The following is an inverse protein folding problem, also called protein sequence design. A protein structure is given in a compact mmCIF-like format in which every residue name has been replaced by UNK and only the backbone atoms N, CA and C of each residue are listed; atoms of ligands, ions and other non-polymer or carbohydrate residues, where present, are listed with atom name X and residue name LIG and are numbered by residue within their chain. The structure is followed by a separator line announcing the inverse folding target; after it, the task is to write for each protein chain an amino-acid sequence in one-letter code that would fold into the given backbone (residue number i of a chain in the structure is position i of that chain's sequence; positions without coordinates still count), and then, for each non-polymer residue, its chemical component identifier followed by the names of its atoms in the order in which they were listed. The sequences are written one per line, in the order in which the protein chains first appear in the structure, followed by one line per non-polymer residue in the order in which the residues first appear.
data_IF_603697767278
#
_entry.id   IF_603697767278
#
_cell.length_a   1.000
_cell.length_b   1.000
_cell.length_c   1.000
_cell.angle_alpha   90.00
_cell.angle_beta   90.00
_cell.angle_gamma   90.00
#
_symmetry.space_group_name_H-M   'P 1'
#
loop_
_entity.id
_entity.type
_entity.pdbx_description
1 polymer ?
#
# COMPACT_ATOMS: atom_id res chain seq x y z
N UNK A 1 -6.93 -27.48 -9.53
CA UNK A 1 -7.95 -26.65 -9.99
C UNK A 1 -7.02 -25.30 -10.27
N UNK A 2 -7.67 -24.85 -11.10
CA UNK A 2 -6.87 -23.96 -12.31
C UNK A 2 -6.90 -22.39 -11.60
N UNK A 3 -5.78 -21.79 -11.93
CA UNK A 3 -6.65 -19.99 -12.54
C UNK A 3 -7.81 -20.22 -13.05
N UNK A 4 -8.39 -20.52 -13.24
CA UNK A 4 -9.81 -20.43 -13.77
C UNK A 4 -10.51 -19.51 -13.03
N UNK A 5 -10.25 -18.96 -11.43
CA UNK A 5 -11.19 -19.15 -10.74
C UNK A 5 -10.77 -17.30 -10.02
N UNK A 6 -9.56 -17.41 -10.58
CA UNK A 6 -8.79 -15.63 -10.94
C UNK A 6 -8.56 -15.27 -12.03
N UNK A 7 -9.20 -14.01 -12.73
CA UNK A 7 -9.07 -13.89 -13.85
C UNK A 7 -8.88 -12.08 -14.71
N UNK A 8 -7.91 -12.11 -14.76
CA UNK A 8 -7.55 -10.31 -15.81
C UNK A 8 -8.75 -9.54 -16.19
N UNK A 9 -9.54 -9.10 -16.12
CA UNK A 9 -10.91 -9.11 -16.70
C UNK A 9 -9.99 -7.33 -16.76
N UNK A 10 -11.55 -6.58 -18.09
CA UNK A 10 -11.06 -5.51 -18.21
C UNK A 10 -11.72 -4.32 -17.51
N UNK A 11 -11.66 -4.49 -15.71
CA UNK A 11 -11.84 -4.08 -14.88
C UNK A 11 -10.83 -4.43 -13.50
N UNK A 12 -9.93 -4.98 -14.23
CA UNK A 12 -8.47 -5.55 -13.25
C UNK A 12 -8.67 -7.10 -12.74
N UNK A 13 -7.82 -7.55 -11.58
CA UNK A 13 -8.04 -8.70 -11.26
C UNK A 13 -9.14 -9.15 -10.52
N UNK A 14 -9.66 -9.89 -10.97
CA UNK A 14 -11.12 -10.55 -10.80
C UNK A 14 -11.44 -11.96 -9.52
N UNK A 15 -11.88 -12.41 -8.77
CA UNK A 15 -11.68 -13.42 -7.93
C UNK A 15 -13.36 -14.01 -8.30
N UNK A 16 -13.65 -14.80 -9.36
CA UNK A 16 -14.95 -15.48 -9.60
C UNK A 16 -15.72 -16.03 -8.09
N UNK A 17 -15.42 -16.64 -7.46
CA UNK A 17 -15.77 -17.36 -6.08
C UNK A 17 -16.33 -16.41 -5.48
N UNK A 18 -15.51 -15.52 -4.77
CA UNK A 18 -15.40 -14.56 -3.90
C UNK A 18 -16.39 -13.39 -4.94
N UNK A 19 -16.62 -12.80 -6.07
CA UNK A 19 -17.63 -12.27 -6.46
C UNK A 19 -17.07 -10.58 -6.30
N UNK A 20 -15.29 -10.76 -6.56
CA UNK A 20 -15.02 -9.42 -5.98
C UNK A 20 -13.48 -9.00 -6.71
N UNK A 21 -13.11 -7.56 -6.65
CA UNK A 21 -12.38 -7.16 -7.59
C UNK A 21 -11.21 -7.03 -6.62
N UNK A 22 -9.87 -7.48 -7.20
CA UNK A 22 -8.47 -6.54 -6.42
C UNK A 22 -7.90 -5.16 -6.78
N UNK A 23 -8.00 -4.11 -5.91
CA UNK A 23 -7.37 -3.05 -6.95
C UNK A 23 -8.30 -2.66 -8.09
N UNK A 24 -9.38 -2.64 -8.12
CA UNK A 24 -10.01 -2.52 -9.78
C UNK A 24 -9.55 -1.28 -10.74
N UNK A 25 -10.03 -1.56 -11.76
CA UNK A 25 -9.19 0.10 -12.63
C UNK A 25 -10.49 0.68 -13.27
N UNK A 26 -11.94 -0.47 -13.27
CA UNK A 26 -13.27 0.67 -13.62
C UNK A 26 -13.76 0.24 -12.10
N UNK A 27 -14.96 1.03 -12.16
CA UNK A 27 -16.24 0.74 -10.98
C UNK A 27 -16.82 -0.56 -11.11
N UNK A 28 -17.01 -1.17 -9.54
CA UNK A 28 -17.26 -2.59 -9.90
C UNK A 28 -18.05 -2.73 -8.69
N UNK A 29 -18.97 -3.79 -8.19
CA UNK A 29 -19.39 -4.16 -7.18
C UNK A 29 -18.93 -3.92 -6.62
N UNK A 30 -17.98 -4.94 -5.98
CA UNK A 30 -17.21 -5.10 -4.58
C UNK A 30 -15.79 -5.21 -4.69
N UNK A 31 -15.02 -4.26 -4.24
CA UNK A 31 -13.34 -3.85 -4.80
C UNK A 31 -12.83 -4.41 -3.02
N UNK A 32 -11.64 -4.98 -3.20
CA UNK A 32 -10.64 -5.24 -2.07
C UNK A 32 -9.44 -4.63 -2.36
N UNK A 33 -9.44 -3.36 -1.99
CA UNK A 33 -8.20 -2.38 -1.95
C UNK A 33 -7.27 -2.80 -1.00
N UNK A 34 -5.79 -3.04 -1.69
CA UNK A 34 -4.40 -3.29 -1.26
C UNK A 34 -3.59 -2.30 -0.05
N UNK A 35 -3.95 -0.95 -0.71
CA UNK A 35 -3.49 0.40 0.20
C UNK A 35 -4.03 1.46 -0.46
N UNK A 36 -4.10 2.29 0.02
CA UNK A 36 -4.54 3.72 -0.57
C UNK A 36 -3.67 4.62 -1.88
N UNK A 37 -3.19 4.35 -2.14
CA UNK A 37 -2.96 4.60 -3.62
C UNK A 37 -3.82 5.18 -4.45
N UNK A 38 -3.35 6.02 -5.43
CA UNK A 38 -4.80 6.11 -6.42
C UNK A 38 -4.49 5.16 -7.37
N UNK A 39 -3.67 4.90 -7.82
CA UNK A 39 -3.96 4.04 -9.29
C UNK A 39 -3.46 2.64 -8.38
N UNK A 40 -3.93 2.05 -7.11
CA UNK A 40 -4.75 1.02 -6.66
C UNK A 40 -6.24 1.46 -6.17
N UNK A 41 -7.00 2.69 -6.50
CA UNK A 41 -8.03 3.36 -6.00
C UNK A 41 -9.14 3.38 -6.66
N UNK A 42 -10.10 3.14 -7.13
CA UNK A 42 -11.09 3.68 -8.32
C UNK A 42 -12.40 3.96 -7.46
N UNK A 43 -12.43 5.17 -8.34
CA UNK A 43 -14.37 5.53 -7.80
C UNK A 43 -15.40 5.50 -8.02
N UNK A 44 -16.24 4.98 -7.82
CA UNK A 44 -17.57 4.67 -7.76
C UNK A 44 -18.19 3.33 -8.01
N UNK A 45 -17.00 2.43 -7.16
CA UNK A 45 -17.36 0.98 -6.76
C UNK A 45 -18.55 1.16 -5.70
N UNK A 46 -19.83 -0.11 -5.60
CA UNK A 46 -21.03 -0.05 -4.69
C UNK A 46 -20.32 -0.43 -3.16
N UNK A 47 -19.38 -1.48 -2.88
CA UNK A 47 -18.97 -1.55 -2.12
C UNK A 47 -17.21 -1.75 -1.93
N UNK A 48 -16.42 -1.01 -0.58
CA UNK A 48 -14.47 -1.44 -1.00
C UNK A 48 -14.88 -2.17 0.68
N UNK A 49 -13.61 -2.84 0.14
CA UNK A 49 -13.30 -4.02 1.28
C UNK A 49 -11.88 -3.68 1.77
N UNK A 50 -11.19 -2.76 3.01
CA UNK A 50 -9.39 -2.64 3.22
C UNK A 50 -9.50 -2.64 4.64
N UNK A 51 -7.96 -2.66 5.05
CA UNK A 51 -7.58 -2.48 6.41
C UNK A 51 -8.34 -0.95 6.54
N UNK A 52 -8.14 -1.01 8.61
CA UNK A 52 -8.75 0.32 8.53
C UNK A 52 -8.00 1.49 8.64
N UNK A 53 -6.57 1.45 8.68
CA UNK A 53 -5.96 2.73 8.23
C UNK A 53 -5.97 3.24 6.43
N UNK A 54 -6.00 2.21 5.65
CA UNK A 54 -6.01 2.30 4.74
C UNK A 54 -7.51 2.86 4.42
N UNK A 55 -8.63 2.64 5.05
CA UNK A 55 -9.61 3.20 4.72
C UNK A 55 -10.07 4.69 5.38
N UNK A 56 -9.33 5.19 6.49
CA UNK A 56 -8.71 6.26 6.80
C UNK A 56 -8.26 7.09 5.54
N UNK A 57 -7.01 6.54 5.00
CA UNK A 57 -6.49 7.79 4.22
C UNK A 57 -7.72 7.99 3.14
N UNK A 58 -8.14 6.79 2.46
CA UNK A 58 -8.67 6.76 1.62
C UNK A 58 -9.89 8.02 1.80
N UNK A 59 -10.83 7.90 3.11
CA UNK A 59 -11.90 8.57 2.82
C UNK A 59 -11.16 9.86 3.21
N UNK A 60 -10.22 10.12 3.74
CA UNK A 60 -9.59 11.90 3.87
C UNK A 60 -9.48 12.49 2.39
N UNK A 61 -8.81 11.35 1.61
CA UNK A 61 -8.49 11.70 0.04
C UNK A 61 -9.63 11.57 -0.49
N UNK A 62 -10.42 11.05 -0.56
CA UNK A 62 -11.90 11.17 -1.80
C UNK A 62 -13.11 11.39 -1.18
N UNK A 63 -13.32 11.92 0.45
CA UNK A 63 -14.59 12.27 0.74
C UNK A 63 -15.18 11.64 1.71
N UNK A 64 -15.58 11.50 2.64
CA UNK A 64 -15.68 10.55 4.07
C UNK A 64 -17.31 9.55 3.53
N UNK A 65 -18.05 10.06 2.89
CA UNK A 65 -19.12 9.26 2.06
C UNK A 65 -18.97 7.97 1.15
N UNK A 66 -18.37 7.02 1.82
CA UNK A 66 -17.84 6.07 0.78
C UNK A 66 -18.42 4.77 1.09
N UNK A 67 -19.02 3.59 1.15
CA UNK A 67 -19.27 2.39 1.78
C UNK A 67 -18.51 1.25 1.58
N UNK A 68 -17.33 1.50 2.18
CA UNK A 68 -15.89 0.80 3.16
C UNK A 68 -15.85 0.09 4.41
N UNK A 69 -16.16 -1.08 4.33
CA UNK A 69 -16.13 -2.08 5.69
C UNK A 69 -14.34 -2.38 5.64
N UNK A 70 -14.12 -2.21 7.09
CA UNK A 70 -12.78 -2.52 7.26
C UNK A 70 -12.44 -3.88 7.97
N UNK A 71 -11.42 -4.41 8.10
CA UNK A 71 -11.02 -5.68 8.40
C UNK A 71 -9.17 -5.19 9.21
N UNK A 72 -9.09 -5.90 10.78
CA UNK A 72 -7.39 -5.76 11.25
C UNK A 72 -6.85 -6.86 10.13
N UNK A 73 -5.80 -6.72 10.36
CA UNK A 73 -4.64 -7.54 9.96
C UNK A 73 -4.75 -9.19 10.88
N UNK A 74 -4.59 -10.11 9.95
CA UNK A 74 -4.65 -11.01 10.29
C UNK A 74 -6.21 -11.97 10.15
N UNK A 75 -6.88 -10.90 10.58
CA UNK A 75 -8.70 -11.47 10.87
C UNK A 75 -9.42 -11.95 9.60
N UNK A 76 -9.68 -13.15 9.83
CA UNK A 76 -10.51 -13.93 8.82
C UNK A 76 -11.77 -13.52 8.70
N UNK A 77 -12.16 -13.08 7.15
CA UNK A 77 -13.79 -12.76 6.83
C UNK A 77 -14.34 -13.57 6.15
N UNK A 78 -15.77 -13.36 5.41
CA UNK A 78 -15.89 -14.73 4.45
C UNK A 78 -16.48 -13.70 3.51
N UNK A 79 -16.58 -13.38 2.24
CA UNK A 79 -17.24 -13.53 0.97
C UNK A 79 -17.63 -14.37 -0.07
N UNK A 80 -18.87 -14.65 -0.24
CA UNK A 80 -19.56 -16.13 -1.06
C UNK A 80 -18.65 -17.32 -0.31
N UNK A 81 -18.64 -17.90 0.99
CA UNK A 81 -17.83 -18.79 1.70
C UNK A 81 -16.42 -18.94 1.68
N UNK A 82 -16.01 -17.83 0.83
CA UNK A 82 -14.48 -18.29 0.66
C UNK A 82 -14.17 -17.10 2.06
N UNK A 83 -12.54 -17.84 2.45
CA UNK A 83 -12.05 -16.68 3.75
C UNK A 83 -11.19 -16.43 3.32
N UNK A 84 -11.25 -14.59 3.66
CA UNK A 84 -10.27 -13.55 3.48
C UNK A 84 -9.53 -12.77 4.23
N UNK A 85 -8.03 -12.84 4.26
CA UNK A 85 -7.53 -12.21 5.47
C UNK A 85 -6.75 -11.33 4.32
N UNK A 86 -5.97 -9.91 5.62
CA UNK A 86 -5.24 -9.05 4.89
C UNK A 86 -4.08 -9.39 5.91
N UNK A 87 -2.87 -9.24 5.65
CA UNK A 87 -1.64 -9.31 5.46
C UNK A 87 -0.85 -7.88 5.68
N UNK A 88 0.09 -7.36 6.39
CA UNK A 88 0.83 -6.37 6.60
C UNK A 88 1.77 -6.78 5.19
N UNK A 89 2.11 -5.80 3.99
CA UNK A 89 2.63 -5.72 2.86
C UNK A 89 4.03 -4.76 3.22
N UNK A 90 4.11 -3.85 4.47
CA UNK A 90 5.36 -3.34 4.63
C UNK A 90 5.51 -1.66 3.67
N UNK A 91 4.49 -1.45 2.68
CA UNK A 91 4.75 -0.28 1.45
C UNK A 91 4.51 1.01 2.17
N UNK A 92 3.27 1.10 2.85
CA UNK A 92 3.21 2.12 3.40
C UNK A 92 2.07 1.69 4.33
N UNK A 93 1.56 2.88 5.37
CA UNK A 93 0.69 2.66 6.46
C UNK A 93 -0.84 2.46 5.62
N UNK A 94 -0.98 0.66 6.47
CA UNK A 94 -2.27 0.31 6.28
C UNK A 94 -2.12 -0.86 4.89
N UNK A 95 -1.45 -0.78 4.67
CA UNK A 95 -0.74 -1.53 3.43
C UNK A 95 -1.15 -2.67 3.57
N UNK A 96 -1.97 -3.80 2.59
CA UNK A 96 -1.83 -5.34 2.94
C UNK A 96 -1.60 -5.95 1.36
N UNK A 97 -1.21 -7.20 1.68
CA UNK A 97 -1.41 -8.51 0.68
C UNK A 97 -2.83 -8.73 1.28
N UNK A 98 -3.22 -9.54 0.30
CA UNK A 98 -4.51 -10.02 0.53
C UNK A 98 -4.35 -11.97 0.37
N UNK A 99 -4.75 -12.52 1.10
CA UNK A 99 -5.16 -14.18 1.47
C UNK A 99 -6.19 -14.22 0.84
N UNK A 100 -6.69 -15.31 0.05
CA UNK A 100 -7.34 -16.18 0.43
C UNK A 100 -7.28 -17.43 0.29
N UNK A 101 -8.33 -18.76 1.04
CA UNK A 101 -8.26 -19.47 1.16
C UNK A 101 -9.47 -20.96 0.58
N UNK A 102 -8.99 -21.42 -0.59
CA UNK A 102 -10.26 -22.23 -0.98
C UNK A 102 -9.52 -23.38 -1.12
N UNK A 103 -11.19 -23.90 0.08
CA UNK A 103 -10.68 -25.54 0.34
C UNK A 103 -9.36 -25.71 0.72
N UNK A 104 -8.32 -26.59 -0.16
CA UNK A 104 -6.92 -26.84 0.34
C UNK A 104 -6.09 -25.69 -0.06
N UNK A 105 -6.39 -24.77 -0.68
CA UNK A 105 -5.37 -24.06 -2.13
C UNK A 105 -5.50 -22.63 -0.99
N UNK A 106 -4.39 -22.38 -0.99
CA UNK A 106 -4.23 -20.83 -0.51
C UNK A 106 -3.35 -19.31 -1.52
N UNK A 107 -4.27 -18.54 -2.12
CA UNK A 107 -3.45 -18.01 -2.63
C UNK A 107 -3.51 -16.57 -2.46
N UNK A 108 -2.19 -15.52 -2.56
CA UNK A 108 -1.79 -14.40 -2.02
C UNK A 108 -1.70 -13.84 -3.11
N UNK A 109 -2.49 -12.26 -2.90
CA UNK A 109 -2.00 -11.59 -3.63
C UNK A 109 -1.04 -10.32 -2.92
N UNK A 110 -0.26 -10.03 -3.27
CA UNK A 110 0.71 -9.24 -2.64
C UNK A 110 0.25 -7.77 -2.40
N UNK A 111 -0.59 -6.83 -3.20
CA UNK A 111 -0.41 -5.50 -3.60
C UNK A 111 1.06 -4.83 -3.72
N UNK A 112 1.23 -3.92 -3.40
CA UNK A 112 2.70 -3.24 -3.64
C UNK A 112 3.25 -3.68 -1.95
N UNK A 113 4.36 -4.05 -2.25
CA UNK A 113 5.64 -4.94 -1.27
C UNK A 113 6.53 -4.05 -1.00
N UNK A 114 6.73 -3.81 0.23
CA UNK A 114 8.42 -3.78 1.15
C UNK A 114 8.81 -4.29 2.07
N UNK A 115 10.13 -5.20 1.71
CA UNK A 115 10.43 -6.26 2.43
C UNK A 115 11.38 -5.20 4.18
N UNK A 116 12.20 -3.79 3.53
CA UNK A 116 12.92 -3.50 4.10
C UNK A 116 11.92 -2.97 5.04
N UNK A 117 12.60 -3.05 6.58
CA UNK A 117 11.81 -2.48 7.19
C UNK A 117 11.31 -0.39 7.01
N UNK A 118 10.41 -0.42 8.27
CA UNK A 118 9.91 1.22 7.55
C UNK A 118 9.14 0.93 8.72
N UNK A 119 9.55 2.45 9.90
CA UNK A 119 8.86 2.48 10.79
C UNK A 119 7.16 3.68 10.87
N UNK A 120 7.07 3.69 9.75
CA UNK A 120 5.68 4.43 9.41
C UNK A 120 4.99 3.70 8.89
N UNK A 121 5.11 2.48 8.89
CA UNK A 121 3.95 1.06 8.23
C UNK A 121 4.49 0.14 9.23
N UNK A 122 3.53 -0.91 9.21
CA UNK A 122 3.41 -2.77 9.69
C UNK A 122 4.98 -2.76 8.35
N UNK A 123 5.32 -3.66 9.01
CA UNK A 123 6.51 -4.00 8.62
C UNK A 123 5.72 -5.91 7.93
N UNK A 124 6.38 -6.04 6.42
CA UNK A 124 5.86 -7.32 5.90
C UNK A 124 6.04 -8.28 6.22
N UNK A 125 4.89 -8.93 6.46
CA UNK A 125 4.88 -10.39 6.62
C UNK A 125 4.84 -11.36 5.95
N UNK A 126 6.30 -12.30 6.31
CA UNK A 126 6.04 -13.85 5.48
C UNK A 126 4.59 -14.52 5.17
N UNK A 127 3.73 -14.77 4.36
CA UNK A 127 2.82 -15.23 4.40
C UNK A 127 2.82 -16.40 3.37
N UNK A 128 2.47 -17.56 4.16
CA UNK A 128 2.96 -18.92 3.67
C UNK A 128 1.52 -19.78 2.68
N UNK A 129 1.87 -19.57 1.62
CA UNK A 129 0.96 -19.97 0.44
C UNK A 129 0.99 -21.20 -0.66
N UNK A 130 -0.07 -21.17 -1.45
CA UNK A 130 0.44 -22.43 -2.56
C UNK A 130 0.78 -21.17 -3.80
N UNK A 131 0.03 -20.26 -4.11
CA UNK A 131 0.27 -19.00 -5.33
C UNK A 131 -0.24 -18.04 -4.83
N UNK A 132 1.32 -17.43 -5.61
CA UNK A 132 1.15 -16.36 -5.17
C UNK A 132 1.35 -14.81 -6.62
N UNK A 133 0.34 -14.41 -6.49
CA UNK A 133 0.17 -12.87 -7.49
C UNK A 133 1.13 -11.70 -7.03
N UNK A 134 2.44 -11.50 -7.76
CA UNK A 134 2.82 -10.47 -7.34
C UNK A 134 3.39 -9.47 -8.01
N UNK A 135 3.51 -8.21 -7.59
CA UNK A 135 4.07 -6.99 -8.47
C UNK A 135 5.59 -7.09 -8.40
N UNK A 136 6.05 -6.93 -9.70
CA UNK A 136 7.84 -6.81 -10.04
C UNK A 136 8.37 -5.16 -10.58
N UNK A 137 7.67 -4.49 -9.77
CA UNK A 137 8.13 -2.52 -10.09
C UNK A 137 10.04 -2.67 -10.13
N UNK A 138 10.62 -3.17 -9.45
CA UNK A 138 11.75 -3.29 -8.93
C UNK A 138 12.68 -4.78 -9.38
N UNK A 139 12.05 -5.26 -10.12
CA UNK A 139 12.59 -7.28 -9.69
C UNK A 139 13.78 -6.95 -10.69
N UNK A 140 14.17 -6.04 -11.46
CA UNK A 140 15.06 -6.01 -11.86
C UNK A 140 16.73 -5.61 -11.08
N UNK A 141 17.74 -6.66 -11.44
CA UNK A 141 18.90 -6.36 -10.41
C UNK A 141 19.65 -5.09 -10.81
N UNK A 142 19.00 -4.06 -11.71
CA UNK A 142 19.86 -2.75 -11.71
C UNK A 142 19.33 -2.12 -10.45
N UNK A 143 18.08 -2.15 -10.06
CA UNK A 143 17.44 -1.34 -8.96
C UNK A 143 18.50 -2.23 -7.59
N UNK A 144 19.18 -0.96 -7.37
CA UNK A 144 19.74 -0.83 -6.14
C UNK A 144 19.95 0.54 -5.25
N UNK A 145 19.04 0.21 -3.96
CA UNK A 145 18.93 0.74 -2.56
C UNK A 145 20.00 0.95 -1.85
N UNK A 146 20.02 2.35 -1.56
CA UNK A 146 21.05 2.43 -0.53
C UNK A 146 20.07 2.43 0.70
N UNK A 147 20.76 2.60 2.11
CA UNK A 147 20.00 2.73 3.66
C UNK A 147 19.24 3.99 4.13
N UNK A 148 17.96 3.62 4.03
CA UNK A 148 17.53 4.97 4.09
C UNK A 148 18.01 6.16 5.10
N UNK A 149 18.79 5.71 6.43
CA UNK A 149 19.40 6.34 6.94
C UNK A 149 20.75 7.26 6.27
N UNK A 150 21.75 6.78 5.34
CA UNK A 150 22.60 7.43 4.79
C UNK A 150 21.94 8.25 3.80
N UNK A 151 20.95 8.06 3.38
CA UNK A 151 20.56 9.45 2.08
C UNK A 151 19.78 10.46 3.44
N UNK A 152 19.04 10.08 4.32
CA UNK A 152 18.81 11.14 5.38
C UNK A 152 19.72 12.03 5.27
N UNK A 153 20.92 11.47 6.27
CA UNK A 153 22.20 12.05 6.29
C UNK A 153 22.86 13.00 5.20
N UNK A 154 22.77 12.14 4.18
CA UNK A 154 23.59 13.11 2.95
C UNK A 154 22.33 14.04 2.64
N UNK A 155 20.93 14.28 2.65
CA UNK A 155 20.20 15.39 2.32
C UNK A 155 20.30 16.18 3.47
N UNK A 156 20.53 15.51 4.50
CA UNK A 156 20.70 16.62 6.11
C UNK A 156 22.39 17.62 5.75
N UNK A 157 23.12 17.07 5.37
CA UNK A 157 24.41 17.61 4.97
C UNK A 157 24.01 18.57 3.61
N UNK A 158 23.68 18.19 2.61
CA UNK A 158 23.39 18.92 1.02
C UNK A 158 22.45 20.39 1.76
N UNK A 159 21.90 20.01 2.74
CA UNK A 159 20.77 21.53 3.31
C UNK A 159 21.90 22.55 3.65
N UNK A 160 22.59 21.98 4.40
CA UNK A 160 23.48 22.30 5.72
C UNK A 160 24.71 23.42 4.53
N UNK A 161 24.90 23.04 3.53
CA UNK A 161 25.85 23.26 2.63
C UNK A 161 25.45 24.85 1.64
N UNK A 162 24.11 24.94 2.09
CA UNK A 162 23.44 26.25 1.56
C UNK A 162 22.45 26.83 2.59
N UNK A 163 23.06 27.08 3.29
CA UNK A 163 21.98 27.75 4.69
C UNK A 163 20.98 29.20 4.34
N UNK A 164 21.34 29.92 3.41
CA UNK A 164 20.87 31.05 3.52
C UNK A 164 19.82 30.96 1.76
N UNK A 165 19.66 29.03 1.43
CA UNK A 165 18.42 28.71 0.13
C UNK A 165 17.72 28.06 0.82
N UNK A 166 16.73 28.06 0.32
CA UNK A 166 15.77 26.63 0.56
C UNK A 166 15.78 25.71 -0.27
N UNK A 167 15.76 24.63 0.49
CA UNK A 167 15.75 23.66 -0.08
C UNK A 167 14.76 22.32 -0.17
N UNK A 168 13.94 22.56 -1.74
CA UNK A 168 12.60 21.55 -2.36
C UNK A 168 13.55 20.04 -2.45
N UNK A 169 12.37 19.09 -1.61
CA UNK A 169 12.26 17.87 -1.60
C UNK A 169 11.50 17.39 -2.48
N UNK A 170 11.53 16.85 -3.56
CA UNK A 170 10.37 16.01 -4.18
C UNK A 170 10.24 14.79 -4.07
N UNK A 171 9.10 14.37 -3.34
CA UNK A 171 8.76 13.01 -2.41
C UNK A 171 6.73 12.95 -3.05
N UNK A 172 6.66 11.26 -3.37
CA UNK A 172 5.34 10.99 -2.78
C UNK A 172 4.47 11.38 -1.92
N UNK A 173 3.30 11.74 -1.96
CA UNK A 173 2.78 12.04 -0.74
C UNK A 173 2.31 11.53 0.38
N UNK A 174 2.24 10.35 -0.32
CA UNK A 174 1.90 9.07 0.57
C UNK A 174 3.18 8.00 1.08
N UNK A 175 3.26 7.91 1.79
CA UNK A 175 4.71 6.80 1.82
C UNK A 175 5.81 7.21 2.16
N UNK A 176 6.76 7.80 0.92
CA UNK A 176 7.39 7.89 0.77
C UNK A 176 8.14 9.40 1.32
N UNK A 177 7.26 10.18 1.32
CA UNK A 177 7.16 11.51 2.29
C UNK A 177 7.25 11.29 3.55
N UNK A 178 6.42 10.63 4.35
CA UNK A 178 6.91 9.97 5.52
C UNK A 178 7.87 9.31 6.12
N UNK A 179 8.30 8.45 5.58
CA UNK A 179 8.94 8.26 5.70
C UNK A 179 10.73 8.60 5.69
N UNK A 180 10.74 9.53 4.70
CA UNK A 180 11.99 10.21 4.74
C UNK A 180 12.05 11.62 5.27
N UNK A 181 10.61 11.70 6.22
CA UNK A 181 10.73 12.94 7.52
C UNK A 181 11.33 11.74 8.77
N UNK A 182 10.29 11.04 8.61
CA UNK A 182 11.27 9.69 10.07
C UNK A 182 12.77 9.40 9.83
N UNK A 183 13.50 9.25 9.00
CA UNK A 183 14.86 8.95 8.79
C UNK A 183 15.74 10.52 9.63
N UNK A 184 14.89 11.58 8.53
CA UNK A 184 15.68 13.33 8.72
C UNK A 184 15.24 13.19 10.23
N UNK A 185 14.67 13.07 11.27
CA UNK A 185 14.37 13.55 12.54
C UNK A 185 15.49 12.31 13.11
N UNK A 186 15.71 11.38 12.68
CA UNK A 186 16.36 10.52 13.51
C UNK A 186 17.95 11.37 13.22
N UNK A 187 18.57 12.40 12.24
CA UNK A 187 19.77 12.91 12.25
C UNK A 187 19.81 14.04 13.07
N UNK A 188 20.98 14.92 13.22
CA UNK A 188 21.12 15.89 13.72
C UNK A 188 20.30 17.16 12.99
N UNK A 189 19.50 17.50 12.31
CA UNK A 189 19.07 18.00 11.42
C UNK A 189 17.53 19.33 12.21
N UNK A 190 18.46 20.54 12.36
CA UNK A 190 17.75 21.51 13.30
C UNK A 190 16.91 22.69 12.33
N UNK A 191 16.91 22.38 11.07
CA UNK A 191 16.08 23.42 10.56
C UNK A 191 14.45 23.27 10.31
N UNK A 192 13.89 23.82 10.07
CA UNK A 192 12.35 23.65 9.72
C UNK A 192 12.14 23.16 8.38
N UNK A 193 11.01 22.02 9.00
CA UNK A 193 10.66 21.57 7.83
C UNK A 193 9.24 21.87 7.35
N UNK A 194 8.91 22.55 6.27
CA UNK A 194 7.47 23.33 5.85
C UNK A 194 7.11 21.57 4.47
N UNK A 195 5.46 21.14 4.97
CA UNK A 195 5.23 20.32 4.55
C UNK A 195 4.20 20.57 3.53
N UNK A 196 3.64 20.16 2.09
CA UNK A 196 2.35 20.55 1.88
C UNK A 196 1.47 19.68 2.36
N UNK A 197 -0.08 20.05 2.40
CA UNK A 197 -0.88 19.40 2.60
C UNK A 197 -1.21 18.07 1.73
N UNK A 198 -1.98 16.43 1.97
CA UNK A 198 -2.30 15.87 1.18
C UNK A 198 -3.39 16.07 0.26
N UNK A 199 -4.52 17.10 1.22
CA UNK A 199 -5.76 17.69 0.40
C UNK A 199 -5.23 18.55 -0.14
N UNK A 200 -4.14 19.44 -0.29
CA UNK A 200 -4.22 20.10 -1.40
C UNK A 200 -2.89 20.21 -2.38
N UNK A 201 -2.92 18.90 -2.97
CA UNK A 201 -2.29 18.50 -4.02
C UNK A 201 -3.26 17.18 -4.85
#
# INVERSE_FOLDING_TARGET
MCIRDSQYTSSGLYCELADVWIDPIKPVKRALITHAHMDHFTFGCDEYISTYESSVIIKERIGKEINIKTYDYEKEFKINGIKISFHPSGHILGSSQIKFNFADEKWLITGDFKRQKDETCDEFEKVKTDYLISESTFGLPIFKWEEPQKTAIDISKWVNLSPDKTSILFCYSLGKAQRLLNEIKKTNFKNTIYTLSLIHI
#
